data_IF_748543572009
#
_entry.id   IF_748543572009
#
_cell.length_a   1.000
_cell.length_b   1.000
_cell.length_c   1.000
_cell.angle_alpha   90.00
_cell.angle_beta   90.00
_cell.angle_gamma   90.00
#
_symmetry.space_group_name_H-M   'P 1'
#
loop_
_entity.id
_entity.type
_entity.pdbx_description
1 polymer ?
#
# COMPACT_ATOMS: atom_id res chain seq x y z
N UNK A 1 7.61 -9.14 75.38
CA UNK A 1 8.50 -8.98 74.48
C UNK A 1 7.68 -9.12 72.82
N UNK A 2 6.71 -8.34 72.43
CA UNK A 2 5.98 -9.13 70.95
C UNK A 2 6.57 -8.30 70.14
N UNK A 3 6.91 -9.07 68.92
CA UNK A 3 6.99 -8.92 67.64
C UNK A 3 6.53 -8.16 66.87
N UNK A 4 6.39 -7.63 66.40
CA UNK A 4 5.52 -7.20 65.58
C UNK A 4 5.95 -7.52 64.39
N UNK A 5 5.04 -8.38 63.45
CA UNK A 5 4.98 -8.80 62.05
C UNK A 5 4.90 -8.06 60.86
N UNK A 6 5.71 -7.08 60.06
CA UNK A 6 5.03 -5.95 58.87
C UNK A 6 4.59 -7.32 57.81
N UNK A 7 3.46 -6.93 57.05
CA UNK A 7 3.43 -7.48 56.38
C UNK A 7 3.14 -6.48 55.42
N UNK A 8 5.07 -6.58 54.33
CA UNK A 8 4.69 -5.70 53.44
C UNK A 8 3.73 -6.15 52.31
N UNK A 9 2.63 -5.90 51.82
CA UNK A 9 1.61 -6.08 50.93
C UNK A 9 2.39 -5.48 49.68
N UNK A 10 2.68 -6.75 48.80
CA UNK A 10 3.91 -6.23 47.13
C UNK A 10 2.01 -6.06 46.59
N UNK A 11 1.72 -4.59 46.30
CA UNK A 11 0.83 -4.46 45.48
C UNK A 11 1.60 -4.65 43.97
N UNK A 12 0.60 -5.56 43.19
CA UNK A 12 1.29 -5.88 41.62
C UNK A 12 0.66 -4.87 41.02
N UNK A 13 0.89 -3.83 40.57
CA UNK A 13 0.24 -2.67 39.54
C UNK A 13 0.82 -3.55 38.43
N UNK A 14 -0.28 -4.42 38.11
CA UNK A 14 -0.28 -4.89 36.43
C UNK A 14 -0.19 -3.58 36.08
N UNK A 15 0.33 -2.87 35.34
CA UNK A 15 0.88 -2.24 34.04
C UNK A 15 0.59 -3.02 32.66
N UNK A 16 -0.68 -3.27 32.27
CA UNK A 16 -1.28 -3.42 31.18
C UNK A 16 -0.35 -2.35 30.01
N UNK A 17 0.75 -2.76 29.74
CA UNK A 17 1.25 -2.18 28.91
C UNK A 17 0.56 -2.49 27.26
N UNK A 18 -0.52 -1.34 26.76
CA UNK A 18 -1.01 -1.94 25.39
C UNK A 18 0.14 -1.41 24.60
N UNK A 19 0.17 -2.58 23.79
CA UNK A 19 1.28 -2.35 22.36
C UNK A 19 0.57 -1.34 21.83
N UNK A 20 2.21 -0.44 21.57
CA UNK A 20 1.55 0.75 20.53
C UNK A 20 0.48 0.83 18.94
N UNK A 21 0.69 -0.53 18.62
CA UNK A 21 -0.02 -0.94 17.62
C UNK A 21 -1.67 -1.45 17.92
N UNK A 22 -2.15 -1.66 19.33
CA UNK A 22 -3.30 -1.58 19.78
C UNK A 22 -4.05 0.03 19.34
N UNK A 23 -3.62 0.61 19.92
CA UNK A 23 -4.64 1.86 19.25
C UNK A 23 -4.56 2.04 17.77
N UNK A 24 -4.00 1.84 16.87
CA UNK A 24 -4.19 1.48 15.31
C UNK A 24 -5.62 0.56 15.34
N UNK A 25 -5.45 -0.47 15.87
CA UNK A 25 -6.21 -1.74 15.84
C UNK A 25 -7.95 -1.39 16.48
N UNK A 26 -7.56 -1.47 17.45
CA UNK A 26 -8.77 -0.40 18.24
C UNK A 26 -9.41 0.54 17.55
N UNK A 27 -9.06 1.55 16.46
CA UNK A 27 -9.48 2.14 15.64
C UNK A 27 -10.00 1.99 14.55
N UNK A 28 -8.96 1.03 14.15
CA UNK A 28 -9.91 0.50 13.07
C UNK A 28 -11.10 -0.60 13.19
N UNK A 29 -10.92 -1.38 14.53
CA UNK A 29 -12.51 -1.93 15.03
C UNK A 29 -13.24 -1.03 15.23
N UNK A 30 -12.93 0.10 15.54
CA UNK A 30 -14.50 1.05 16.35
C UNK A 30 -14.84 1.63 14.45
N UNK A 31 -13.79 1.70 13.55
CA UNK A 31 -14.42 1.62 12.35
C UNK A 31 -15.29 0.44 11.72
N UNK A 32 -15.59 -0.24 12.29
CA UNK A 32 -16.15 -1.82 11.88
C UNK A 32 -15.09 -2.64 11.20
N UNK A 33 -13.86 -2.75 11.10
CA UNK A 33 -13.13 -3.43 10.56
C UNK A 33 -12.97 -4.89 11.42
N UNK A 34 -12.76 -5.98 10.89
CA UNK A 34 -12.57 -7.32 11.85
C UNK A 34 -11.25 -7.67 11.90
N UNK A 35 -10.60 -7.19 12.90
CA UNK A 35 -9.03 -7.35 13.18
C UNK A 35 -8.31 -8.98 13.53
N UNK A 36 -7.58 -9.64 12.99
CA UNK A 36 -7.13 -10.83 13.61
C UNK A 36 -5.52 -10.95 13.11
N UNK A 37 -5.10 -11.65 14.06
CA UNK A 37 -4.08 -12.28 14.05
C UNK A 37 -3.32 -12.35 12.47
N UNK A 38 -2.70 -12.18 12.24
CA UNK A 38 -1.83 -11.72 10.22
C UNK A 38 -1.19 -13.76 10.75
N UNK A 39 -1.25 -14.26 9.54
CA UNK A 39 -1.27 -15.50 9.18
C UNK A 39 -0.59 -15.56 7.82
N UNK A 40 0.56 -16.29 6.79
CA UNK A 40 0.90 -16.12 5.78
C UNK A 40 0.25 -17.18 4.60
N UNK A 41 0.95 -17.54 3.76
CA UNK A 41 0.20 -18.51 2.59
C UNK A 41 -0.05 -20.10 3.43
N UNK A 42 0.88 -20.28 4.46
CA UNK A 42 1.16 -21.88 5.29
C UNK A 42 -0.28 -22.06 6.47
N UNK A 43 -0.60 -20.59 6.58
CA UNK A 43 -1.48 -20.23 7.43
C UNK A 43 -0.82 -20.27 9.36
N UNK A 44 0.68 -20.19 9.52
CA UNK A 44 1.32 -20.10 10.30
C UNK A 44 1.16 -18.43 10.61
N UNK A 45 1.76 -17.91 12.18
CA UNK A 45 1.22 -16.18 12.25
C UNK A 45 2.43 -16.04 11.79
N UNK A 46 2.52 -14.77 11.11
CA UNK A 46 3.89 -13.95 10.93
C UNK A 46 4.38 -12.71 11.68
N UNK A 47 2.81 -12.56 12.39
CA UNK A 47 3.17 -11.27 13.38
C UNK A 47 2.33 -9.84 12.56
N UNK A 48 2.01 -9.33 13.96
CA UNK A 48 1.22 -8.38 12.87
C UNK A 48 -0.06 -8.53 13.24
N UNK A 49 -1.26 -7.42 12.94
CA UNK A 49 -2.96 -7.59 12.70
C UNK A 49 -3.22 -7.32 11.34
N UNK A 50 -4.16 -8.19 10.82
CA UNK A 50 -4.58 -8.16 9.47
C UNK A 50 -6.08 -7.78 9.96
N UNK A 51 -6.25 -6.52 9.41
CA UNK A 51 -7.58 -5.80 9.50
C UNK A 51 -8.60 -5.67 8.78
N UNK A 52 -9.86 -6.63 8.09
CA UNK A 52 -10.98 -6.59 6.75
C UNK A 52 -11.72 -5.67 7.18
N UNK A 53 -12.25 -4.71 6.44
CA UNK A 53 -13.65 -4.56 5.99
C UNK A 53 -14.43 -4.72 4.83
N UNK A 54 -15.45 -5.56 5.20
CA UNK A 54 -16.24 -5.98 4.11
C UNK A 54 -17.02 -4.82 2.91
N UNK A 55 -17.28 -4.99 2.08
CA UNK A 55 -17.68 -3.73 0.83
C UNK A 55 -17.85 -2.64 1.12
N UNK A 56 -17.57 -1.63 0.96
CA UNK A 56 -17.59 -0.28 1.34
C UNK A 56 -18.39 0.83 0.23
N UNK A 57 -19.45 1.73 0.84
CA UNK A 57 -20.09 2.89 -0.04
C UNK A 57 -20.54 3.66 1.09
N UNK A 58 -19.78 4.87 0.01
CA UNK A 58 -20.21 6.30 0.42
C UNK A 58 -21.23 6.67 -0.51
N UNK A 59 -21.37 8.29 -0.05
CA UNK A 59 -22.02 8.99 -0.61
C UNK A 59 -20.87 9.36 -2.37
N UNK A 60 -19.94 9.18 -2.12
CA UNK A 60 -18.76 9.58 -3.02
C UNK A 60 -17.81 8.09 -3.70
N UNK A 61 -17.90 7.48 -2.90
CA UNK A 61 -17.46 5.91 -3.88
C UNK A 61 -18.26 5.16 -3.01
N UNK A 62 -17.97 3.39 -3.84
CA UNK A 62 -18.19 2.32 -3.49
C UNK A 62 -16.83 1.77 -4.11
N UNK A 63 -16.61 0.66 -2.92
CA UNK A 63 -15.63 -0.11 -3.23
C UNK A 63 -16.57 -1.14 -3.19
N UNK A 64 -17.11 -2.01 -4.07
CA UNK A 64 -17.91 -3.42 -3.84
C UNK A 64 -17.44 -4.36 -3.50
N UNK A 65 -15.77 -4.18 -2.86
CA UNK A 65 -14.82 -5.35 -2.04
C UNK A 65 -14.40 -5.18 -1.24
N UNK A 66 -13.92 -5.58 -0.13
CA UNK A 66 -13.09 -5.43 0.89
C UNK A 66 -12.02 -4.63 0.82
N UNK A 67 -11.54 -3.63 1.69
CA UNK A 67 -10.55 -3.38 2.35
C UNK A 67 -9.74 -3.88 3.40
N UNK A 68 -8.20 -4.62 3.01
CA UNK A 68 -7.23 -4.74 4.29
C UNK A 68 -6.46 -3.96 4.57
N UNK A 69 -6.02 -3.62 6.06
CA UNK A 69 -5.41 -2.50 6.79
C UNK A 69 -4.40 -3.53 7.56
N UNK A 70 -3.11 -4.18 6.86
CA UNK A 70 -2.08 -4.91 7.87
C UNK A 70 -1.83 -4.22 8.61
N UNK A 71 -1.40 -3.94 10.02
CA UNK A 71 -0.57 -3.73 10.88
C UNK A 71 0.45 -4.02 11.42
N UNK A 72 1.89 -3.70 11.44
CA UNK A 72 2.77 -4.44 11.72
C UNK A 72 2.63 -4.73 12.96
N UNK A 73 3.73 -5.52 13.78
CA UNK A 73 3.71 -5.74 15.16
C UNK A 73 4.52 -4.26 15.83
N UNK A 74 5.37 -3.88 15.35
CA UNK A 74 5.76 -2.59 15.71
C UNK A 74 5.71 -1.24 15.25
N UNK A 75 4.40 -1.70 15.06
CA UNK A 75 3.72 -0.13 14.33
C UNK A 75 3.34 0.57 16.00
N UNK A 76 3.63 2.28 16.13
CA UNK A 76 3.48 2.98 17.21
C UNK A 76 1.81 3.34 17.08
N UNK A 77 1.50 3.75 18.01
CA UNK A 77 0.34 4.48 18.29
C UNK A 77 -0.19 5.77 17.24
N UNK A 78 0.79 5.95 16.82
CA UNK A 78 1.07 7.07 15.59
C UNK A 78 1.08 6.45 14.54
N UNK A 79 0.32 6.16 13.50
CA UNK A 79 0.80 6.11 11.86
C UNK A 79 1.70 7.20 11.73
N UNK A 80 2.38 7.20 11.08
CA UNK A 80 3.40 8.45 9.99
C UNK A 80 3.27 7.91 8.47
N UNK A 81 3.59 6.81 7.83
CA UNK A 81 3.67 6.33 6.85
C UNK A 81 2.66 4.90 6.61
N UNK A 82 1.40 5.48 5.26
CA UNK A 82 0.26 4.71 5.05
C UNK A 82 1.04 4.49 3.60
N UNK A 83 1.40 2.72 3.49
CA UNK A 83 1.51 2.31 1.91
C UNK A 83 0.07 1.98 1.77
N UNK A 84 -0.14 2.30 0.34
CA UNK A 84 -1.22 1.55 -0.24
C UNK A 84 -0.60 0.91 -1.44
N UNK A 85 -1.23 -0.44 -1.60
CA UNK A 85 -0.72 -1.21 -2.80
C UNK A 85 -2.13 -1.76 -3.81
N UNK A 86 -1.85 -1.33 -4.79
CA UNK A 86 -3.06 -1.22 -5.88
C UNK A 86 -2.89 -2.57 -6.80
N UNK A 87 -3.57 -3.52 -6.83
CA UNK A 87 -3.12 -4.62 -7.99
C UNK A 87 -3.92 -4.71 -9.07
N UNK A 88 -2.92 -4.97 -10.13
CA UNK A 88 -3.61 -5.02 -11.08
C UNK A 88 -4.26 -6.21 -11.40
N UNK A 89 -4.77 -6.72 -12.91
CA UNK A 89 -5.78 -7.89 -13.06
C UNK A 89 -5.70 -9.00 -12.05
N UNK A 90 -7.06 -9.32 -11.67
CA UNK A 90 -7.25 -10.57 -11.15
C UNK A 90 -7.24 -11.78 -11.92
N UNK A 91 -6.60 -12.58 -11.70
CA UNK A 91 -6.26 -14.15 -12.44
C UNK A 91 -5.44 -14.32 -13.22
N UNK A 92 -4.05 -13.40 -13.27
CA UNK A 92 -3.01 -13.35 -14.52
C UNK A 92 -2.18 -14.50 -13.05
N UNK A 93 -1.82 -14.04 -12.00
CA UNK A 93 -0.78 -14.73 -11.32
C UNK A 93 -1.50 -15.71 -10.57
N UNK A 94 -2.21 -16.34 -11.14
CA UNK A 94 -3.04 -17.66 -10.34
C UNK A 94 -4.37 -16.96 -9.59
N UNK A 95 -4.98 -17.98 -9.16
CA UNK A 95 -5.90 -17.79 -8.43
C UNK A 95 -5.95 -17.38 -7.27
N UNK A 96 -5.92 -16.29 -7.06
CA UNK A 96 -5.69 -15.15 -5.65
C UNK A 96 -6.64 -15.30 -5.13
N UNK A 97 -7.61 -16.08 -4.61
CA UNK A 97 -8.60 -15.95 -4.00
C UNK A 97 -9.47 -14.72 -4.00
N UNK A 98 -9.81 -15.11 -2.65
CA UNK A 98 -11.78 -14.04 -2.82
C UNK A 98 -11.52 -13.14 -1.91
N UNK A 99 -10.55 -12.44 -1.02
CA UNK A 99 -10.77 -11.97 0.02
C UNK A 99 -8.98 -10.74 0.05
N UNK A 100 -9.08 -9.84 0.62
CA UNK A 100 -7.87 -8.65 0.51
C UNK A 100 -6.58 -9.67 1.23
N UNK A 101 -7.23 -10.45 2.02
CA UNK A 101 -6.02 -11.06 3.02
C UNK A 101 -5.77 -12.11 2.22
N UNK A 102 -6.10 -13.42 1.24
CA UNK A 102 -5.56 -14.04 0.23
C UNK A 102 -4.87 -13.43 -0.89
N UNK A 103 -5.09 -12.14 -1.36
CA UNK A 103 -4.16 -11.31 -2.49
C UNK A 103 -2.79 -11.06 -1.67
N UNK A 104 -3.04 -10.33 -0.35
CA UNK A 104 -1.49 -9.82 0.20
C UNK A 104 -0.30 -11.50 0.56
N UNK A 105 -1.42 -12.37 1.11
CA UNK A 105 -0.60 -13.58 1.28
C UNK A 105 -0.08 -14.54 -0.07
N UNK A 106 -0.60 -14.00 -1.29
CA UNK A 106 0.18 -14.62 -2.57
C UNK A 106 1.17 -13.84 -3.16
N UNK A 107 1.13 -12.73 -2.82
CA UNK A 107 2.71 -11.65 -2.93
C UNK A 107 3.14 -11.44 -1.57
N UNK A 108 3.05 -12.25 -0.59
CA UNK A 108 3.76 -12.16 0.71
C UNK A 108 3.62 -10.38 0.80
N UNK A 109 2.91 -9.79 0.84
CA UNK A 109 3.42 -8.43 1.37
C UNK A 109 3.12 -7.53 2.68
N UNK A 110 2.33 -8.27 3.17
CA UNK A 110 2.29 -8.28 4.60
C UNK A 110 3.51 -8.68 5.25
N UNK A 111 3.70 -10.37 4.92
CA UNK A 111 5.28 -10.15 5.37
C UNK A 111 6.46 -9.73 4.93
N UNK A 112 6.70 -9.43 3.75
CA UNK A 112 7.45 -8.36 3.69
C UNK A 112 7.64 -7.31 4.19
N UNK A 113 6.89 -6.08 4.60
CA UNK A 113 6.10 -5.64 5.52
C UNK A 113 6.67 -5.41 6.88
N UNK A 114 6.26 -6.97 7.66
CA UNK A 114 6.55 -7.12 8.89
C UNK A 114 8.01 -7.40 8.95
N UNK A 115 8.90 -7.71 7.77
CA UNK A 115 10.32 -8.56 8.03
C UNK A 115 11.30 -6.90 7.61
N UNK A 116 10.44 -5.55 7.03
CA UNK A 116 11.46 -4.97 7.42
C UNK A 116 11.22 -3.71 8.48
N UNK A 117 10.79 -4.58 9.63
CA UNK A 117 9.91 -3.77 10.43
C UNK A 117 9.96 -2.20 10.69
N UNK A 118 9.39 -1.57 10.16
CA UNK A 118 9.33 -0.58 9.84
C UNK A 118 8.15 0.22 10.66
N UNK A 119 9.03 0.87 11.63
CA UNK A 119 7.79 1.62 12.72
C UNK A 119 6.88 2.55 12.23
N UNK A 120 5.71 3.02 12.73
CA UNK A 120 4.92 3.91 12.52
C UNK A 120 4.24 4.15 11.37
N UNK A 121 4.14 2.37 10.46
CA UNK A 121 3.82 2.04 8.91
C UNK A 121 2.64 1.22 9.23
N UNK A 122 1.78 1.54 8.09
CA UNK A 122 0.36 0.64 7.65
C UNK A 122 0.58 0.23 6.43
N UNK A 123 0.13 -0.75 6.11
CA UNK A 123 -0.19 -1.20 4.69
C UNK A 123 -1.77 -1.39 4.20
N UNK A 124 -2.35 -0.34 3.36
CA UNK A 124 -3.50 -0.40 3.36
C UNK A 124 -3.89 -1.33 1.59
N UNK A 125 -4.22 -2.29 1.61
CA UNK A 125 -4.82 -2.79 0.34
C UNK A 125 -6.51 -2.68 -0.08
N UNK A 126 -6.97 -1.95 -0.94
CA UNK A 126 -8.15 -1.94 -1.43
C UNK A 126 -8.56 -2.95 -2.26
N UNK A 127 -9.20 -4.16 -2.32
CA UNK A 127 -9.53 -4.89 -3.57
C UNK A 127 -10.22 -4.33 -4.74
N UNK A 128 -9.96 -4.59 -5.89
CA UNK A 128 -10.52 -3.88 -7.18
C UNK A 128 -12.19 -4.95 -7.38
N UNK A 129 -13.19 -4.56 -7.62
CA UNK A 129 -14.02 -5.01 -8.16
C UNK A 129 -14.30 -5.87 -9.17
N UNK A 130 -15.06 -6.93 -9.02
CA UNK A 130 -15.01 -7.63 -10.52
C UNK A 130 -13.54 -8.66 -11.12
N UNK A 131 -14.33 -9.42 -11.95
CA UNK A 131 -13.31 -10.74 -12.54
C UNK A 131 -12.77 -9.79 -13.98
N UNK A 132 -13.29 -8.24 -14.64
CA UNK A 132 -13.05 -8.39 -15.75
C UNK A 132 -12.21 -7.37 -16.24
N UNK A 133 -11.62 -6.68 -15.00
CA UNK A 133 -10.44 -5.54 -16.17
C UNK A 133 -10.35 -4.37 -15.46
N UNK A 134 -10.84 -4.24 -14.49
CA UNK A 134 -10.48 -2.73 -13.99
C UNK A 134 -10.70 -2.37 -12.57
N UNK A 135 -10.22 -2.91 -12.28
CA UNK A 135 -8.95 -2.08 -11.66
C UNK A 135 -9.65 -0.84 -10.81
N UNK A 136 -10.71 -0.69 -9.52
CA UNK A 136 -11.08 0.43 -8.95
C UNK A 136 -11.36 1.27 -10.10
N UNK A 137 -12.73 1.14 -10.43
CA UNK A 137 -13.29 1.97 -11.77
C UNK A 137 -13.52 2.93 -10.82
N UNK A 138 -14.14 3.63 -9.86
CA UNK A 138 -14.25 4.53 -9.76
C UNK A 138 -13.09 5.45 -8.81
N UNK A 139 -11.97 5.08 -8.31
CA UNK A 139 -10.52 5.91 -8.65
C UNK A 139 -10.24 6.43 -9.66
N UNK A 140 -10.44 6.05 -10.75
CA UNK A 140 -9.96 6.09 -11.89
C UNK A 140 -11.25 7.10 -12.99
N UNK A 141 -12.95 6.75 -12.52
CA UNK A 141 -13.75 7.09 -13.24
C UNK A 141 -13.92 8.92 -13.00
N UNK A 142 -13.92 9.26 -12.07
CA UNK A 142 -14.21 10.69 -11.61
C UNK A 142 -13.12 11.24 -10.90
N UNK A 143 -13.17 12.37 -10.55
CA UNK A 143 -12.64 13.58 -9.59
C UNK A 143 -13.79 12.97 -8.09
N UNK A 144 -12.76 12.61 -7.24
CA UNK A 144 -13.69 12.58 -5.74
C UNK A 144 -13.04 10.90 -4.98
N UNK A 145 -13.85 10.22 -5.30
CA UNK A 145 -13.67 9.07 -4.81
C UNK A 145 -12.46 8.08 -4.05
N UNK A 146 -11.43 8.80 -5.08
CA UNK A 146 -9.77 8.11 -4.70
C UNK A 146 -9.35 8.79 -3.49
N UNK A 147 -9.40 10.14 -3.67
CA UNK A 147 -9.04 11.29 -2.67
C UNK A 147 -10.04 11.05 -1.52
N UNK A 148 -11.12 11.14 -1.59
CA UNK A 148 -12.24 10.57 -0.12
C UNK A 148 -11.57 9.28 0.51
N UNK A 149 -11.00 7.93 -0.62
CA UNK A 149 -11.15 6.61 0.14
C UNK A 149 -9.72 7.35 1.47
N UNK A 150 -8.94 8.09 0.71
CA UNK A 150 -7.74 8.10 1.33
C UNK A 150 -8.04 9.23 3.00
N UNK A 151 -8.84 10.15 2.49
CA UNK A 151 -9.55 11.01 3.74
C UNK A 151 -10.21 10.05 4.91
N UNK A 152 -10.98 9.03 4.40
CA UNK A 152 -11.37 7.99 5.29
C UNK A 152 -10.31 7.04 5.91
N UNK A 153 -9.77 6.75 5.70
CA UNK A 153 -8.09 5.67 5.76
C UNK A 153 -7.65 6.83 7.19
N UNK A 154 -7.33 7.73 6.55
CA UNK A 154 -6.71 8.82 7.57
C UNK A 154 -7.54 9.46 8.46
N UNK A 155 -8.78 9.42 8.74
CA UNK A 155 -10.04 9.55 9.62
C UNK A 155 -9.74 8.59 10.33
N UNK A 156 -9.64 7.14 10.27
CA UNK A 156 -9.59 6.04 10.74
C UNK A 156 -8.18 6.24 11.72
N UNK A 157 -7.46 5.84 11.09
CA UNK A 157 -5.44 5.12 11.60
C UNK A 157 -4.96 6.57 12.01
N UNK A 158 -5.16 7.98 11.48
CA UNK A 158 -4.48 9.25 11.37
C UNK A 158 -3.69 9.41 10.01
N UNK A 159 -3.40 11.12 10.36
CA UNK A 159 -2.78 11.42 9.17
C UNK A 159 -1.53 10.87 8.46
N UNK A 160 -0.54 10.62 7.67
CA UNK A 160 0.71 10.16 7.60
C UNK A 160 1.38 10.28 5.63
N UNK A 161 1.95 10.53 5.71
CA UNK A 161 2.64 10.50 4.43
C UNK A 161 2.65 9.05 3.60
N UNK A 162 1.91 9.32 2.37
CA UNK A 162 1.56 8.13 1.55
C UNK A 162 2.49 7.69 0.48
N UNK A 163 3.05 6.13 0.58
CA UNK A 163 3.51 5.45 -0.75
C UNK A 163 2.40 4.86 -1.10
N UNK A 164 2.88 4.84 -2.57
CA UNK A 164 2.11 3.75 -3.33
C UNK A 164 3.08 2.75 -4.25
N UNK A 165 2.54 1.54 -4.39
CA UNK A 165 3.01 0.47 -5.05
C UNK A 165 2.14 0.10 -5.89
N UNK A 166 2.49 -0.20 -7.33
CA UNK A 166 1.06 -0.88 -8.25
C UNK A 166 1.87 -1.90 -8.83
N UNK A 167 0.67 -2.90 -9.19
CA UNK A 167 1.34 -4.15 -9.80
C UNK A 167 0.98 -4.67 -11.40
N UNK A 168 1.24 -4.52 -12.14
CA UNK A 168 0.34 -5.05 -13.09
C UNK A 168 -0.42 -3.65 -13.75
N UNK A 169 -1.20 -3.65 -14.17
CA UNK A 169 -2.45 -2.84 -15.18
C UNK A 169 -2.48 -1.91 -13.63
N UNK A 170 -2.26 -2.04 -12.56
CA UNK A 170 -2.53 -0.62 -11.70
C UNK A 170 -2.32 0.50 -12.03
N UNK A 171 -1.32 0.52 -12.85
CA UNK A 171 -0.81 2.04 -13.05
C UNK A 171 -1.78 3.17 -13.98
N UNK A 172 -2.45 2.60 -14.59
CA UNK A 172 -3.81 3.21 -15.30
C UNK A 172 -4.40 4.24 -14.24
N UNK A 173 -4.99 3.08 -13.26
CA UNK A 173 -5.64 3.69 -11.72
C UNK A 173 -4.89 4.99 -11.12
N UNK A 174 -3.60 4.82 -10.76
CA UNK A 174 -2.66 5.47 -10.56
C UNK A 174 -2.51 6.93 -11.29
N UNK A 175 -2.22 6.36 -12.10
CA UNK A 175 -2.01 8.13 -13.25
C UNK A 175 -3.46 8.40 -12.85
N UNK A 176 -4.50 8.42 -13.47
CA UNK A 176 -5.45 8.59 -13.75
C UNK A 176 -6.29 8.92 -12.43
N UNK A 177 -5.98 8.41 -11.04
CA UNK A 177 -6.81 8.79 -9.74
C UNK A 177 -6.07 10.19 -9.36
N UNK A 178 -4.85 10.35 -9.26
CA UNK A 178 -4.00 11.12 -9.29
C UNK A 178 -4.19 12.55 -10.10
N UNK A 179 -4.18 12.28 -11.17
CA UNK A 179 -4.53 13.13 -12.17
C UNK A 179 -5.93 14.12 -12.34
N UNK A 180 -7.07 13.06 -11.64
CA UNK A 180 -8.32 13.29 -11.13
C UNK A 180 -8.42 14.31 -9.87
N UNK A 181 -7.63 13.40 -9.41
CA UNK A 181 -7.60 14.77 -7.96
C UNK A 181 -6.35 15.50 -7.51
N UNK A 182 -5.79 16.37 -8.29
CA UNK A 182 -4.23 17.34 -7.76
C UNK A 182 -3.69 16.92 -6.54
N UNK A 183 -4.85 17.91 -5.78
CA UNK A 183 -5.01 18.03 -4.53
C UNK A 183 -4.01 17.37 -3.74
N UNK A 184 -4.34 15.75 -3.45
CA UNK A 184 -3.58 14.74 -2.80
C UNK A 184 -2.08 14.20 -3.46
N UNK A 185 -1.43 14.50 -4.76
CA UNK A 185 -0.89 14.03 -5.38
C UNK A 185 0.67 14.80 -4.47
N UNK A 186 0.66 15.80 -3.52
CA UNK A 186 1.77 16.18 -2.83
C UNK A 186 1.62 14.91 -1.20
N UNK A 187 0.42 14.61 -1.54
CA UNK A 187 0.60 13.56 -0.07
C UNK A 187 1.39 11.89 -0.20
N UNK A 188 1.99 12.38 -1.45
CA UNK A 188 2.71 11.14 -1.97
C UNK A 188 4.33 11.29 -2.06
N UNK A 189 5.24 10.10 -1.10
CA UNK A 189 6.75 10.79 -1.19
C UNK A 189 7.20 9.43 -1.99
N UNK A 190 6.53 8.36 -2.35
CA UNK A 190 6.94 7.45 -3.21
C UNK A 190 5.77 6.80 -3.95
N UNK A 191 6.42 5.99 -5.41
CA UNK A 191 5.43 5.42 -6.35
C UNK A 191 6.49 4.49 -6.78
N UNK A 192 5.87 3.27 -6.92
CA UNK A 192 6.50 2.02 -7.12
C UNK A 192 5.72 1.33 -8.11
N UNK A 193 6.09 1.03 -9.36
CA UNK A 193 5.78 0.38 -10.63
C UNK A 193 6.26 -1.10 -10.69
N UNK A 194 5.88 -1.87 -10.24
CA UNK A 194 5.55 -3.43 -10.07
C UNK A 194 5.48 -4.10 -11.40
N UNK A 195 6.33 -4.36 -12.39
CA UNK A 195 6.05 -4.79 -13.72
C UNK A 195 4.50 -3.96 -14.42
N UNK A 196 4.53 -2.72 -14.53
CA UNK A 196 3.67 -2.23 -14.66
C UNK A 196 3.62 -1.03 -15.73
N UNK A 197 4.28 -0.87 -16.10
CA UNK A 197 5.23 0.15 -17.38
C UNK A 197 4.71 -0.04 -18.30
N UNK A 198 3.39 -0.71 -18.41
CA UNK A 198 2.73 -0.49 -20.22
C UNK A 198 2.57 0.05 -20.83
N UNK A 199 3.61 0.91 -21.08
CA UNK A 199 3.81 1.97 -22.20
C UNK A 199 3.63 0.90 -23.90
N UNK A 200 2.03 1.20 -24.59
CA UNK A 200 1.98 0.25 -25.45
C UNK A 200 3.23 0.71 -26.63
N UNK A 201 3.10 -0.19 -27.48
CA UNK A 201 3.92 -0.20 -28.53
C UNK A 201 3.05 -0.29 -30.13
N UNK A 202 2.54 0.36 -30.11
CA UNK A 202 2.17 0.73 -31.72
C UNK A 202 2.45 0.72 -32.41
N UNK A 203 2.82 -0.40 -33.42
CA UNK A 203 3.41 -0.33 -34.77
C UNK A 203 4.92 0.39 -34.67
N UNK A 204 5.44 -0.28 -33.92
CA UNK A 204 7.24 0.58 -33.89
C UNK A 204 7.48 1.34 -33.84
N UNK A 205 6.56 1.94 -33.44
CA UNK A 205 6.53 3.83 -32.92
C UNK A 205 6.06 3.74 -31.46
N UNK A 206 7.38 3.81 -30.41
CA UNK A 206 6.89 4.83 -29.21
C UNK A 206 5.72 6.19 -29.31
N UNK A 207 4.26 5.86 -29.31
CA UNK A 207 3.45 6.89 -28.83
C UNK A 207 3.53 6.89 -27.51
N UNK A 208 4.33 8.46 -27.38
CA UNK A 208 4.18 8.97 -25.89
C UNK A 208 2.48 9.41 -25.94
N UNK A 209 1.66 8.70 -25.37
CA UNK A 209 0.36 8.52 -25.51
C UNK A 209 0.03 9.43 -23.97
N UNK A 210 -1.54 9.81 -24.00
CA UNK A 210 -2.06 10.11 -23.32
C UNK A 210 -1.27 10.24 -21.48
N UNK A 211 -1.38 9.20 -21.45
CA UNK A 211 -0.18 8.11 -19.97
C UNK A 211 1.44 9.21 -19.80
N UNK A 212 2.07 9.19 -20.54
CA UNK A 212 3.20 10.02 -20.63
C UNK A 212 2.86 11.74 -19.87
N UNK A 213 1.49 12.12 -20.72
CA UNK A 213 0.82 13.17 -20.45
C UNK A 213 0.55 13.40 -18.53
N UNK A 214 -0.22 12.22 -18.27
CA UNK A 214 -0.62 12.32 -16.82
C UNK A 214 0.51 12.00 -16.27
N UNK A 215 1.29 11.05 -16.00
CA UNK A 215 3.04 11.31 -14.92
C UNK A 215 3.61 12.27 -15.38
N UNK A 216 3.54 13.10 -16.23
CA UNK A 216 4.37 14.21 -16.29
C UNK A 216 4.02 15.40 -15.81
N UNK A 217 2.50 15.57 -15.61
CA UNK A 217 1.29 16.50 -14.40
C UNK A 217 2.11 15.66 -13.15
N UNK A 218 1.93 14.81 -12.84
CA UNK A 218 2.06 14.51 -11.00
C UNK A 218 3.46 14.84 -11.13
N UNK A 219 4.73 14.55 -11.84
CA UNK A 219 5.99 14.55 -11.20
C UNK A 219 6.31 16.50 -11.32
N UNK A 220 5.40 17.36 -12.33
CA UNK A 220 5.03 19.18 -12.01
C UNK A 220 4.40 19.25 -10.85
N UNK A 221 3.43 18.58 -10.54
CA UNK A 221 2.50 18.67 -9.36
C UNK A 221 3.48 18.69 -7.73
N UNK A 222 4.09 17.20 -8.04
CA UNK A 222 5.56 16.98 -6.97
C UNK A 222 6.54 16.59 -7.19
N UNK A 223 7.59 17.35 -7.20
CA UNK A 223 8.69 17.77 -7.96
C UNK A 223 9.97 16.57 -7.23
N UNK A 224 9.24 16.55 -5.30
CA UNK A 224 10.06 15.74 -4.39
C UNK A 224 9.06 14.21 -4.22
N UNK A 225 8.62 14.20 -5.33
CA UNK A 225 8.36 12.61 -5.53
C UNK A 225 8.91 11.31 -6.22
N UNK A 226 9.48 10.64 -5.68
CA UNK A 226 10.61 9.64 -6.53
C UNK A 226 9.58 8.05 -6.78
N UNK A 227 10.03 8.02 -8.17
CA UNK A 227 9.89 7.01 -8.83
C UNK A 227 10.41 6.01 -8.96
N UNK A 228 10.16 5.00 -8.91
CA UNK A 228 11.22 3.32 -8.90
C UNK A 228 9.81 2.42 -9.46
N UNK A 229 10.68 2.19 -10.62
CA UNK A 229 10.21 1.40 -11.92
C UNK A 229 10.55 -0.18 -12.03
N UNK A 230 9.96 -1.10 -12.04
CA UNK A 230 10.63 -2.22 -12.01
C UNK A 230 10.35 -3.13 -12.67
N UNK A 231 10.75 -3.78 -14.36
CA UNK A 231 9.87 -4.54 -14.86
C UNK A 231 10.71 -5.63 -15.75
N UNK A 232 10.16 -6.59 -16.26
CA UNK A 232 10.48 -7.65 -16.88
C UNK A 232 10.01 -7.25 -18.25
N UNK A 233 9.19 -7.92 -18.90
CA UNK A 233 8.02 -7.57 -19.85
C UNK A 233 8.00 -5.66 -20.17
N UNK A 234 7.86 -4.92 -18.81
CA UNK A 234 7.78 -3.34 -18.84
C UNK A 234 8.68 -3.08 -18.98
N UNK A 235 10.23 -3.23 -18.96
CA UNK A 235 11.14 -2.39 -18.37
C UNK A 235 11.55 -1.08 -19.38
N UNK A 236 11.35 -1.40 -20.46
CA UNK A 236 11.22 -0.45 -21.83
C UNK A 236 10.37 0.53 -21.31
N UNK A 237 8.97 0.47 -21.12
CA UNK A 237 8.25 1.47 -20.19
C UNK A 237 8.71 2.00 -19.27
N UNK A 238 9.27 1.59 -18.39
CA UNK A 238 9.84 2.35 -17.18
C UNK A 238 10.89 3.41 -17.67
N UNK A 239 11.82 2.99 -18.82
CA UNK A 239 12.73 3.99 -19.22
C UNK A 239 12.24 5.27 -20.16
N UNK A 240 10.86 4.90 -21.01
CA UNK A 240 10.68 5.71 -21.44
C UNK A 240 10.06 6.59 -20.14
N UNK A 241 8.98 6.51 -19.12
CA UNK A 241 8.81 6.95 -17.82
C UNK A 241 9.57 8.17 -17.55
N UNK A 242 11.11 7.36 -17.01
CA UNK A 242 12.43 8.36 -17.02
C UNK A 242 13.11 9.16 -17.90
N UNK A 243 12.84 8.97 -19.10
CA UNK A 243 13.62 9.72 -20.08
C UNK A 243 12.49 10.86 -20.43
N UNK A 244 11.24 10.83 -20.35
CA UNK A 244 10.15 11.64 -20.73
C UNK A 244 9.70 12.48 -19.81
N UNK A 245 9.44 11.45 -18.61
CA UNK A 245 8.97 13.07 -17.31
C UNK A 245 10.03 13.86 -16.64
N UNK A 246 9.50 14.73 -16.01
CA UNK A 246 10.46 15.44 -15.28
C UNK A 246 10.60 14.86 -13.82
N UNK A 247 10.60 13.59 -13.37
CA UNK A 247 10.81 13.41 -12.31
C UNK A 247 12.40 13.41 -11.85
N UNK A 248 12.33 14.32 -10.45
CA UNK A 248 13.80 14.34 -10.04
C UNK A 248 14.98 13.20 -9.28
N UNK A 249 13.91 12.38 -9.04
CA UNK A 249 14.44 10.85 -8.34
C UNK A 249 13.80 9.35 -9.09
N UNK A 250 14.65 8.80 -10.09
CA UNK A 250 14.16 7.84 -10.90
C UNK A 250 15.11 6.66 -10.23
N UNK A 251 14.35 5.98 -10.17
CA UNK A 251 15.30 4.66 -9.62
C UNK A 251 14.79 3.19 -10.83
N UNK A 252 15.27 2.75 -12.10
CA UNK A 252 14.74 1.71 -13.07
C UNK A 252 15.65 0.63 -12.44
N UNK A 253 14.76 -0.60 -12.27
CA UNK A 253 15.41 -1.91 -12.31
C UNK A 253 14.61 -2.84 -13.41
N UNK A 254 15.68 -3.17 -14.39
CA UNK A 254 15.48 -4.49 -14.83
C UNK A 254 15.76 -6.09 -14.72
N UNK A 255 14.85 -6.86 -14.84
CA UNK A 255 14.81 -7.89 -14.07
C UNK A 255 14.39 -9.08 -15.09
N UNK A 256 14.80 -10.28 -14.78
CA UNK A 256 14.36 -11.70 -15.15
C UNK A 256 12.94 -12.37 -14.24
N UNK A 257 12.89 -11.85 -12.94
CA UNK A 257 11.89 -12.16 -12.20
C UNK A 257 10.51 -12.26 -13.19
N UNK A 258 9.91 -13.39 -12.81
CA UNK A 258 8.51 -13.19 -14.32
C UNK A 258 7.76 -12.31 -13.31
N UNK A 259 6.56 -11.99 -14.05
CA UNK A 259 5.77 -10.69 -13.50
C UNK A 259 4.97 -11.12 -12.45
N UNK A 260 4.65 -12.56 -11.79
CA UNK A 260 3.97 -12.78 -11.19
C UNK A 260 4.78 -12.86 -9.53
N UNK A 261 5.99 -13.03 -9.70
CA UNK A 261 6.81 -13.21 -8.99
C UNK A 261 7.88 -11.43 -8.26
N UNK A 262 7.45 -10.59 -8.86
CA UNK A 262 7.93 -9.31 -8.90
C UNK A 262 7.45 -8.64 -7.39
N UNK A 263 6.44 -8.61 -7.05
CA UNK A 263 5.91 -8.65 -5.94
C UNK A 263 6.39 -8.87 -4.84
N UNK A 264 6.83 -10.34 -4.94
CA UNK A 264 7.47 -10.95 -3.62
C UNK A 264 8.67 -10.38 -3.33
N UNK A 265 9.40 -10.62 -4.92
CA UNK A 265 11.04 -9.85 -5.08
C UNK A 265 10.68 -8.53 -4.24
N UNK A 266 10.49 -7.77 -5.27
CA UNK A 266 10.70 -6.03 -4.96
C UNK A 266 10.32 -5.41 -3.92
N UNK A 267 8.89 -6.17 -3.37
CA UNK A 267 7.90 -4.69 -2.83
C UNK A 267 8.72 -4.62 -1.29
N UNK A 268 9.34 -5.54 -0.98
CA UNK A 268 10.18 -5.31 0.88
C UNK A 268 11.18 -4.44 0.54
N UNK A 269 12.57 -4.77 -0.45
CA UNK A 269 13.72 -3.52 -0.64
C UNK A 269 12.94 -2.69 -1.03
N UNK A 270 12.09 -2.16 -1.35
CA UNK A 270 11.25 -0.74 -1.52
C UNK A 270 10.97 0.00 -0.73
N UNK A 271 10.29 -1.20 0.69
CA UNK A 271 10.11 -0.53 1.79
C UNK A 271 10.93 0.02 2.49
N UNK A 272 11.93 -0.60 2.24
CA UNK A 272 13.28 -0.48 2.70
C UNK A 272 13.84 0.83 2.13
N UNK A 273 13.69 0.97 1.18
CA UNK A 273 14.36 2.31 0.87
C UNK A 273 13.58 3.98 1.11
N UNK A 274 12.07 3.26 0.76
CA UNK A 274 10.99 4.72 1.17
C UNK A 274 10.26 4.91 2.51
N UNK A 275 10.53 3.64 3.36
CA UNK A 275 10.14 3.91 4.95
C UNK A 275 11.10 5.37 5.46
N UNK A 276 9.74 5.81 6.76
CA UNK A 276 10.32 7.02 7.36
C UNK A 276 11.49 6.58 8.13
N UNK A 277 12.22 7.83 8.33
CA UNK A 277 13.61 7.77 8.89
C UNK A 277 14.65 7.30 8.11
N UNK A 278 14.86 7.00 6.81
CA UNK A 278 15.72 6.53 6.34
C UNK A 278 16.60 7.62 5.31
N UNK A 279 17.28 8.53 6.16
CA UNK A 279 17.96 9.51 4.78
C UNK A 279 18.97 8.70 4.22
N UNK A 280 19.20 8.68 2.89
CA UNK A 280 20.41 8.02 2.50
C UNK A 280 21.74 9.13 2.79
#
# INVERSE_FOLDING_TARGET
>A
MDRLRYYLGACFILIFTHSASAAVIDALSQAGFTCLEATGSSGAPFGGTMCTHEAMSTSVFTLDEAVAVYVPSATSAVVRHIVLYLQGFRGVCGDTGTTPADVMNVFDLAEQMQAESLPDSVLVFPMSGGHDTTYYHDFAASAGPFAEFMNWIETVIGQGQWSLAGHSGARDVIAKSLNLNPSIITKFGAIELLDAAYIHHVAGRFRAGPEVALWRTIAERNPSLTLSCIGNGTYHGCQILAEQIGFTTVTLTETEVIHCDIPNTYFGPWLHRTGPGRVE
#
